data_IF_115122000526
#
_entry.id   IF_115122000526
#
_cell.length_a   1.000
_cell.length_b   1.000
_cell.length_c   1.000
_cell.angle_alpha   90.00
_cell.angle_beta   90.00
_cell.angle_gamma   90.00
#
_symmetry.space_group_name_H-M   'P 1'
#
loop_
_entity.id
_entity.type
_entity.pdbx_description
1 polymer ?
#
# COMPACT_ATOMS: atom_id res chain seq x y z
N UNK A 1 -4.64 -9.22 0.01
CA UNK A 1 -5.52 -9.19 1.68
C UNK A 1 -5.33 -7.50 1.55
N UNK A 2 -6.72 -7.21 1.41
CA UNK A 2 -7.20 -5.99 2.23
C UNK A 2 -8.04 -5.69 3.55
N UNK A 3 -7.45 -5.11 4.08
CA UNK A 3 -8.26 -4.15 5.29
C UNK A 3 -8.29 -2.52 5.19
N UNK A 4 -9.02 -2.12 6.06
CA UNK A 4 -9.21 -0.85 6.49
C UNK A 4 -9.26 -0.71 7.82
N UNK A 5 -8.71 0.32 8.05
CA UNK A 5 -8.34 0.82 9.16
C UNK A 5 -9.06 2.57 9.51
N UNK A 6 -9.15 2.53 11.10
CA UNK A 6 -9.77 4.07 11.52
C UNK A 6 -8.69 4.61 12.12
N UNK A 7 -8.28 5.84 12.75
CA UNK A 7 -8.26 6.21 14.06
C UNK A 7 -8.98 7.27 14.17
N UNK A 8 -9.94 6.69 15.89
CA UNK A 8 -10.61 7.87 16.26
C UNK A 8 -10.24 7.54 17.86
N UNK A 9 -10.59 8.95 18.40
CA UNK A 9 -9.93 9.11 19.96
C UNK A 9 -8.38 8.75 20.24
N UNK A 10 -7.64 8.95 18.99
CA UNK A 10 -6.39 8.43 19.34
C UNK A 10 -5.84 6.78 19.43
N UNK A 11 -7.39 6.18 19.12
CA UNK A 11 -6.97 4.62 18.65
C UNK A 11 -7.25 4.59 17.72
N UNK A 12 -6.30 3.26 17.11
CA UNK A 12 -6.13 2.34 15.37
C UNK A 12 -7.64 1.45 15.62
N UNK A 13 -8.35 1.16 14.73
CA UNK A 13 -9.04 0.11 14.51
C UNK A 13 -9.38 -0.29 13.43
N UNK A 14 -9.56 -1.54 13.28
CA UNK A 14 -10.38 -2.32 11.87
C UNK A 14 -11.85 -1.78 11.34
N UNK A 15 -11.91 -1.62 10.62
CA UNK A 15 -13.02 -1.40 9.46
C UNK A 15 -13.51 -2.27 8.65
N UNK A 16 -15.10 -1.91 8.74
CA UNK A 16 -15.60 -2.98 7.66
C UNK A 16 -15.57 -2.77 6.32
N UNK A 17 -15.74 -2.23 5.89
CA UNK A 17 -16.04 -0.39 4.33
C UNK A 17 -14.79 0.43 4.64
N UNK A 18 -14.93 0.93 3.24
CA UNK A 18 -13.97 2.18 2.69
C UNK A 18 -15.27 3.15 3.22
N UNK A 19 -14.49 4.09 3.58
CA UNK A 19 -15.09 5.46 3.90
C UNK A 19 -13.97 6.34 4.20
N UNK A 20 -14.84 7.48 4.35
CA UNK A 20 -13.44 9.13 4.70
C UNK A 20 -12.90 8.97 6.17
N UNK A 21 -11.31 8.97 5.87
CA UNK A 21 -10.40 9.09 6.87
C UNK A 21 -10.00 7.59 7.18
N UNK A 22 -10.33 7.23 6.33
CA UNK A 22 -9.82 5.22 6.29
C UNK A 22 -8.32 5.38 5.63
N UNK A 23 -7.75 4.65 6.38
CA UNK A 23 -6.53 4.01 5.85
C UNK A 23 -6.63 2.59 5.50
N UNK A 24 -6.78 2.06 4.23
CA UNK A 24 -6.45 1.19 3.36
C UNK A 24 -4.79 0.19 3.29
N UNK A 25 -4.85 -0.77 3.71
CA UNK A 25 -3.91 -1.44 3.55
C UNK A 25 -4.40 -2.78 2.81
N UNK A 26 -2.99 -2.99 1.93
CA UNK A 26 -3.18 -3.95 0.69
C UNK A 26 -1.92 -4.58 0.63
N UNK A 27 -2.13 -6.02 1.38
CA UNK A 27 -0.82 -6.90 1.48
C UNK A 27 -0.97 -7.84 0.30
N UNK A 28 -0.51 -8.14 -0.63
CA UNK A 28 -0.24 -8.77 -2.05
C UNK A 28 -1.94 -8.96 -2.39
N UNK A 29 -2.27 -7.68 -2.99
CA UNK A 29 -3.81 -7.46 -3.44
C UNK A 29 -3.88 -8.71 -4.84
N UNK A 30 -4.79 -8.73 -5.05
CA UNK A 30 -5.68 -9.26 -6.38
C UNK A 30 -5.91 -7.73 -7.16
N UNK A 31 -5.66 -9.03 -8.47
CA UNK A 31 -6.64 -7.47 -9.93
C UNK A 31 -7.82 -6.89 -9.10
N UNK A 32 -8.56 -7.98 -8.50
CA UNK A 32 -9.99 -7.22 -8.38
C UNK A 32 -9.85 -6.42 -7.26
N UNK A 33 -9.31 -6.50 -5.94
CA UNK A 33 -9.34 -5.97 -4.55
C UNK A 33 -8.58 -4.34 -5.73
N UNK A 34 -7.80 -4.29 -6.59
CA UNK A 34 -7.06 -3.16 -7.84
C UNK A 34 -8.06 -2.47 -8.15
N UNK A 35 -8.23 -2.85 -8.63
CA UNK A 35 -9.45 -2.72 -9.70
C UNK A 35 -10.82 -2.18 -8.31
N UNK A 36 -11.08 -2.37 -7.65
CA UNK A 36 -12.06 -2.09 -6.53
C UNK A 36 -11.70 -0.56 -5.57
N UNK A 37 -10.58 -0.68 -5.92
CA UNK A 37 -9.90 0.36 -5.08
C UNK A 37 -9.44 1.93 -6.03
N UNK A 38 -9.12 1.29 -7.15
CA UNK A 38 -8.77 2.21 -8.49
C UNK A 38 -10.20 2.92 -8.92
N UNK A 39 -11.41 2.20 -8.83
CA UNK A 39 -12.57 2.68 -9.22
C UNK A 39 -12.85 4.16 -8.23
N UNK A 40 -13.03 3.24 -6.80
CA UNK A 40 -13.33 3.86 -6.13
C UNK A 40 -13.08 5.56 -5.34
N UNK A 41 -11.72 5.54 -5.29
CA UNK A 41 -10.94 6.34 -5.41
C UNK A 41 -10.50 7.43 -6.48
N UNK A 42 -10.87 6.73 -7.45
CA UNK A 42 -10.85 7.79 -8.73
C UNK A 42 -8.77 7.58 -9.13
N UNK A 43 -7.98 6.65 -8.84
CA UNK A 43 -6.99 6.62 -8.81
C UNK A 43 -6.49 5.40 -10.07
N UNK A 44 -5.16 5.64 -11.07
CA UNK A 44 -4.83 4.70 -11.69
C UNK A 44 -4.38 3.17 -11.22
N UNK A 45 -4.86 2.36 -11.68
CA UNK A 45 -5.15 1.35 -11.62
C UNK A 45 -3.42 0.99 -11.92
N UNK A 46 -2.60 1.41 -12.71
CA UNK A 46 -1.03 0.93 -12.77
C UNK A 46 -0.18 1.69 -11.54
N UNK A 47 -0.51 2.87 -11.27
CA UNK A 47 -0.39 3.53 -9.97
C UNK A 47 -0.56 2.85 -8.81
N UNK A 48 -1.34 2.17 -8.23
CA UNK A 48 -1.83 0.94 -7.50
C UNK A 48 -0.85 -0.52 -7.27
N UNK A 49 -1.02 -0.65 -8.58
CA UNK A 49 0.18 -1.62 -8.99
C UNK A 49 1.97 -1.60 -9.29
N UNK A 50 2.32 -0.06 -8.87
CA UNK A 50 3.31 -0.23 -9.48
C UNK A 50 4.42 -0.50 -7.84
N UNK A 51 3.59 -0.44 -6.80
CA UNK A 51 4.48 -1.66 -5.88
C UNK A 51 4.44 -2.75 -5.73
N UNK A 52 3.95 -3.83 -6.56
CA UNK A 52 3.90 -4.86 -6.77
C UNK A 52 5.04 -5.43 -7.87
N UNK A 53 5.42 -4.25 -8.61
CA UNK A 53 7.18 -4.38 -10.07
C UNK A 53 8.30 -4.73 -8.33
N UNK A 54 8.70 -5.78 -8.39
CA UNK A 54 10.38 -5.54 -7.99
C UNK A 54 10.94 -4.64 -8.16
N UNK A 55 11.15 -4.19 -9.31
CA UNK A 55 11.90 -3.47 -10.18
C UNK A 55 11.74 -2.03 -10.09
N UNK A 56 10.79 -1.87 -9.51
CA UNK A 56 10.62 -0.42 -9.16
C UNK A 56 11.16 0.72 -8.43
N UNK A 57 11.54 1.79 -8.97
CA UNK A 57 12.59 3.09 -8.19
C UNK A 57 11.51 3.55 -7.05
N UNK A 58 11.93 4.26 -6.29
CA UNK A 58 11.70 5.18 -4.84
C UNK A 58 11.77 6.36 -5.60
N UNK A 59 10.34 6.90 -5.58
CA UNK A 59 9.76 8.11 -6.15
C UNK A 59 8.69 8.85 -5.26
N UNK A 60 8.44 10.25 -5.95
CA UNK A 60 7.29 10.96 -5.70
C UNK A 60 6.50 11.44 -6.87
N UNK A 61 5.15 10.90 -7.11
CA UNK A 61 4.17 11.81 -8.26
C UNK A 61 3.39 12.24 -7.83
N UNK A 62 2.88 13.23 -8.60
CA UNK A 62 2.33 14.57 -7.88
C UNK A 62 0.68 14.54 -8.96
N UNK A 63 -0.22 13.33 -9.00
CA UNK A 63 -1.11 12.99 -10.12
C UNK A 63 -2.74 14.22 -9.74
N UNK A 64 -3.21 14.52 -10.31
CA UNK A 64 -4.65 14.80 -10.20
C UNK A 64 -5.20 14.33 -9.87
N UNK A 65 -5.55 14.55 -8.10
CA UNK A 65 -6.38 14.52 -7.09
C UNK A 65 -5.60 13.69 -6.25
N UNK A 66 -4.42 13.00 -6.33
CA UNK A 66 -3.69 12.14 -5.18
C UNK A 66 -2.34 12.13 -5.72
N UNK A 67 -1.97 11.97 -4.41
CA UNK A 67 0.39 11.56 -4.82
C UNK A 67 0.32 10.20 -4.32
N UNK A 68 1.30 9.81 -5.52
CA UNK A 68 1.83 8.31 -5.46
C UNK A 68 3.16 8.65 -4.77
N UNK A 69 3.41 7.75 -3.53
CA UNK A 69 4.82 7.86 -2.90
C UNK A 69 5.15 6.32 -3.31
N UNK A 70 6.14 5.84 -3.60
CA UNK A 70 6.82 4.67 -3.72
C UNK A 70 8.22 5.12 -2.90
N UNK A 71 8.41 4.12 -1.80
CA UNK A 71 9.53 3.50 -0.83
C UNK A 71 9.91 2.23 -0.73
N UNK A 72 11.62 1.98 -1.03
CA UNK A 72 11.85 1.27 -0.64
C UNK A 72 11.85 0.21 0.72
N UNK A 73 11.23 -0.63 1.35
CA UNK A 73 11.20 -0.94 2.62
C UNK A 73 11.74 -2.25 3.01
N UNK A 74 12.93 -2.64 4.03
CA UNK A 74 13.50 -3.21 4.52
C UNK A 74 12.16 -4.94 4.55
N UNK A 75 12.88 -6.36 4.07
CA UNK A 75 12.17 -6.80 4.43
C UNK A 75 13.33 -8.38 4.08
N UNK A 76 12.90 -9.78 4.88
CA UNK A 76 13.86 -10.75 4.82
C UNK A 76 13.67 -11.73 4.20
N UNK A 77 14.31 -12.41 3.62
CA UNK A 77 14.34 -13.43 2.65
C UNK A 77 15.19 -14.58 3.14
N UNK A 78 14.55 -15.81 2.70
CA UNK A 78 15.52 -17.15 2.82
C UNK A 78 16.67 -17.36 1.63
N UNK A 79 18.06 -17.27 1.61
CA UNK A 79 18.87 -17.44 0.75
C UNK A 79 19.78 -18.35 1.29
N UNK A 80 19.86 -19.70 0.39
CA UNK A 80 20.84 -21.03 0.58
C UNK A 80 20.58 -21.25 2.46
N UNK A 81 19.47 -21.55 3.09
CA UNK A 81 19.15 -21.73 4.40
C UNK A 81 19.72 -20.68 5.02
N UNK A 82 19.87 -19.51 4.91
CA UNK A 82 20.65 -18.58 5.91
C UNK A 82 19.20 -17.49 5.66
N UNK A 83 19.06 -16.35 6.69
CA UNK A 83 17.96 -15.31 6.65
C UNK A 83 19.09 -14.34 5.83
N UNK A 84 18.73 -13.38 5.05
CA UNK A 84 19.51 -12.32 4.40
C UNK A 84 18.44 -11.00 3.81
N UNK A 85 18.75 -9.92 4.30
CA UNK A 85 18.20 -8.64 4.12
C UNK A 85 18.00 -7.88 2.19
N UNK A 86 16.62 -7.78 1.99
CA UNK A 86 16.56 -7.41 0.98
C UNK A 86 15.58 -6.44 1.50
N UNK A 87 15.06 -5.74 0.16
CA UNK A 87 14.13 -4.50 0.00
C UNK A 87 12.88 -4.89 -0.83
N UNK A 88 11.67 -4.54 -0.72
CA UNK A 88 10.89 -4.19 -1.57
C UNK A 88 9.83 -2.87 -1.68
N UNK A 89 9.55 -3.35 -2.57
CA UNK A 89 8.69 -1.57 -2.56
C UNK A 89 6.96 -1.33 -1.94
N UNK A 90 7.38 -0.17 -1.22
CA UNK A 90 5.88 0.01 -0.87
C UNK A 90 5.18 1.44 -1.41
N UNK A 91 4.41 1.09 -1.89
CA UNK A 91 3.08 1.88 -2.34
C UNK A 91 2.76 2.61 -0.99
N UNK A 92 2.52 4.15 -1.64
CA UNK A 92 1.72 4.70 -0.38
C UNK A 92 0.52 6.37 -0.92
N UNK A 93 -0.35 5.54 -1.32
CA UNK A 93 -1.70 6.80 -2.46
C UNK A 93 -1.79 7.34 -0.84
N UNK A 94 -1.91 9.01 -1.43
CA UNK A 94 -2.58 10.02 -0.70
C UNK A 94 -3.75 10.56 -1.60
N UNK A 95 -4.87 10.58 -0.82
CA UNK A 95 -6.24 11.11 -1.57
C UNK A 95 -5.96 12.03 -0.66
N UNK A 96 -7.26 12.78 -1.01
CA UNK A 96 -8.18 14.14 0.29
C UNK A 96 -8.21 13.60 1.23
N UNK A 97 -8.87 12.51 1.36
CA UNK A 97 -9.72 11.63 2.61
C UNK A 97 -9.39 10.48 3.13
N UNK A 98 -8.56 9.66 2.21
CA UNK A 98 -7.58 8.23 1.88
C UNK A 98 -6.82 8.32 2.02
N UNK A 99 -6.34 7.00 3.06
CA UNK A 99 -4.69 6.57 2.34
C UNK A 99 -4.78 5.27 2.11
N UNK A 100 -4.04 4.69 0.89
CA UNK A 100 -3.84 3.54 1.39
C UNK A 100 -2.64 2.98 0.68
N UNK A 101 -1.88 1.91 1.18
CA UNK A 101 -0.73 1.44 1.28
C UNK A 101 -0.24 -0.08 0.34
N UNK A 102 -0.15 0.01 -0.55
CA UNK A 102 0.28 -1.39 -1.10
C UNK A 102 1.95 -1.98 -1.16
N UNK A 103 1.37 -3.50 -0.45
CA UNK A 103 3.00 -3.33 -0.72
C UNK A 103 2.85 -5.37 -1.30
N UNK A 104 4.05 -5.94 -1.43
CA UNK A 104 3.89 -7.25 -1.84
C UNK A 104 4.01 -8.10 -0.65
N UNK A 105 4.44 -8.06 0.21
CA UNK A 105 4.33 -8.63 1.31
C UNK A 105 4.36 -8.20 2.83
N UNK A 106 3.61 -8.93 4.46
CA UNK A 106 3.50 -7.82 5.40
C UNK A 106 4.73 -7.63 5.77
N UNK A 107 5.16 -6.19 5.85
CA UNK A 107 6.25 -5.67 6.49
C UNK A 107 6.18 -5.45 7.91
N UNK A 108 7.81 -5.29 8.57
CA UNK A 108 7.36 -4.51 9.96
C UNK A 108 7.31 -3.14 9.96
N UNK A 109 7.27 -2.58 8.81
CA UNK A 109 7.16 -0.58 8.76
C UNK A 109 5.54 -0.50 9.20
N UNK A 110 4.72 -1.61 8.91
CA UNK A 110 3.56 -1.15 8.76
C UNK A 110 2.57 -2.20 9.81
N UNK A 111 3.54 -2.56 11.19
CA UNK A 111 3.13 -2.95 12.09
C UNK A 111 2.88 -1.58 13.52
#
# INVERSE_FOLDING_TARGET
>A
MMKYFMTDNQVIHEEEKLQDGVWVRMISPTQEECEEIADVLNVDIDDIKAALDEEESSRIELQDGYTLILVDVPTTEIRHDKQSYTTIPLGIILTQDVIVTVCTEDTPVLK
#
